data_IF_579343035281
#
_entry.id   IF_579343035281
#
_cell.length_a   1.000
_cell.length_b   1.000
_cell.length_c   1.000
_cell.angle_alpha   90.00
_cell.angle_beta   90.00
_cell.angle_gamma   90.00
#
_symmetry.space_group_name_H-M   'P 1'
#
loop_
_entity.id
_entity.type
_entity.pdbx_description
1 polymer ?
#
# COMPACT_ATOMS: atom_id res chain seq x y z
N UNK A 1 -6.44 9.91 4.56
CA UNK A 1 -6.05 9.18 4.12
C UNK A 1 -6.37 8.71 2.39
N UNK A 2 -5.34 8.78 1.50
CA UNK A 2 -5.69 8.61 -0.22
C UNK A 2 -6.76 7.28 0.09
N UNK A 3 -8.27 7.28 -0.35
CA UNK A 3 -8.40 5.77 -0.82
C UNK A 3 -8.47 6.10 -2.30
N UNK A 4 -8.47 4.97 -2.64
CA UNK A 4 -8.61 4.91 -4.46
C UNK A 4 -9.81 4.56 -4.52
N UNK A 5 -11.11 5.19 -4.86
CA UNK A 5 -12.25 4.62 -5.30
C UNK A 5 -12.31 4.62 -6.91
N UNK A 6 -13.04 3.42 -7.39
CA UNK A 6 -12.81 2.80 -8.47
C UNK A 6 -13.79 1.69 -8.79
N UNK A 7 -13.67 1.26 -10.44
CA UNK A 7 -14.90 0.60 -10.52
C UNK A 7 -14.17 -0.73 -11.19
N UNK A 8 -14.43 -1.93 -10.54
CA UNK A 8 -14.04 -3.17 -11.58
C UNK A 8 -14.39 -3.65 -13.17
N UNK A 9 -13.33 -3.57 -13.53
CA UNK A 9 -14.04 -3.60 -15.52
C UNK A 9 -13.97 -5.44 -15.14
N UNK A 10 -12.49 -5.70 -14.82
CA UNK A 10 -12.24 -7.39 -14.75
C UNK A 10 -12.02 -8.12 -13.76
N UNK A 11 -11.76 -9.10 -13.23
CA UNK A 11 -11.37 -10.31 -12.19
C UNK A 11 -10.97 -11.37 -12.89
N UNK A 12 -9.13 -11.45 -12.74
CA UNK A 12 -8.52 -13.26 -13.13
C UNK A 12 -7.76 -13.42 -11.92
N UNK A 13 -8.91 -14.79 -11.63
CA UNK A 13 -7.98 -15.29 -10.26
C UNK A 13 -8.39 -14.47 -9.28
N UNK A 14 -7.21 -13.88 -8.53
CA UNK A 14 -7.05 -12.80 -7.47
C UNK A 14 -6.82 -11.63 -7.46
N UNK A 15 -6.44 -11.20 -8.85
CA UNK A 15 -6.19 -10.02 -9.48
C UNK A 15 -7.77 -9.41 -10.40
N UNK A 16 -7.71 -7.99 -9.59
CA UNK A 16 -8.83 -7.43 -10.17
C UNK A 16 -8.05 -5.83 -10.99
N UNK A 17 -8.97 -6.14 -12.42
CA UNK A 17 -8.30 -4.88 -12.96
C UNK A 17 -9.48 -3.20 -12.33
N UNK A 18 -8.64 -2.40 -12.16
CA UNK A 18 -10.42 -0.99 -11.82
C UNK A 18 -9.71 -0.35 -12.37
N UNK A 19 -10.52 0.90 -13.06
CA UNK A 19 -10.82 1.80 -13.65
C UNK A 19 -11.04 3.18 -12.19
N UNK A 20 -10.01 3.90 -12.05
CA UNK A 20 -9.70 5.01 -11.21
C UNK A 20 -10.86 5.68 -11.25
N UNK A 21 -11.32 6.62 -10.15
CA UNK A 21 -12.12 8.22 -10.89
C UNK A 21 -10.93 9.12 -11.41
N UNK A 22 -9.70 9.30 -11.51
CA UNK A 22 -8.92 9.67 -12.02
C UNK A 22 -8.50 9.19 -13.80
N UNK A 23 -9.40 8.11 -14.30
CA UNK A 23 -9.22 7.78 -15.17
C UNK A 23 -7.90 6.70 -15.36
N UNK A 24 -7.43 6.42 -14.19
CA UNK A 24 -6.08 5.30 -14.47
C UNK A 24 -6.83 3.82 -14.23
N UNK A 25 -6.02 3.48 -15.16
CA UNK A 25 -6.42 1.79 -15.24
C UNK A 25 -5.30 1.12 -13.81
N UNK A 26 -5.35 0.32 -12.98
CA UNK A 26 -4.77 -0.16 -11.82
C UNK A 26 -5.39 -1.71 -11.25
N UNK A 27 -4.52 -2.34 -11.26
CA UNK A 27 -4.57 -3.62 -10.99
C UNK A 27 -4.03 -3.90 -9.38
N UNK A 28 -5.43 -4.90 -8.76
CA UNK A 28 -5.04 -4.96 -7.07
C UNK A 28 -5.20 -6.38 -6.79
N UNK A 29 -4.17 -7.07 -6.05
CA UNK A 29 -4.71 -8.36 -5.66
C UNK A 29 -5.77 -8.24 -4.74
N UNK A 30 -7.21 -8.92 -4.70
CA UNK A 30 -8.04 -8.99 -4.23
C UNK A 30 -8.37 -10.45 -3.82
N UNK A 31 -8.44 -10.91 -2.35
CA UNK A 31 -8.74 -12.36 -2.15
C UNK A 31 -10.36 -12.97 -2.61
N UNK A 32 -11.26 -12.17 -2.21
CA UNK A 32 -12.63 -12.35 -2.68
C UNK A 32 -12.94 -11.90 -4.05
N UNK A 33 -13.94 -12.83 -4.41
CA UNK A 33 -14.70 -12.36 -5.96
C UNK A 33 -15.27 -11.60 -5.84
N UNK A 34 -15.43 -10.42 -7.29
CA UNK A 34 -16.27 -8.72 -6.83
C UNK A 34 -16.79 -9.02 -8.20
N UNK A 35 -17.45 -8.60 -8.42
CA UNK A 35 -18.55 -8.16 -9.56
C UNK A 35 -18.20 -7.27 -10.39
N UNK A 36 -17.95 -7.55 -12.01
CA UNK A 36 -17.72 -6.87 -12.56
C UNK A 36 -18.79 -5.30 -12.64
N UNK A 37 -17.89 -4.33 -12.72
CA UNK A 37 -18.98 -3.09 -12.89
C UNK A 37 -18.94 -3.13 -11.36
N UNK A 38 -19.10 -3.29 -10.13
CA UNK A 38 -18.96 -3.66 -8.44
C UNK A 38 -17.66 -1.82 -8.60
N UNK A 39 -18.34 -0.95 -7.61
CA UNK A 39 -17.54 0.15 -6.77
C UNK A 39 -16.65 -0.52 -6.04
N UNK A 40 -15.00 -0.37 -5.80
CA UNK A 40 -14.27 -1.00 -5.13
C UNK A 40 -13.33 0.23 -4.53
N UNK A 41 -13.18 -0.01 -3.19
CA UNK A 41 -12.51 1.13 -2.16
C UNK A 41 -11.19 0.70 -1.96
N UNK A 42 -9.97 0.80 -2.33
CA UNK A 42 -8.98 0.65 -2.05
C UNK A 42 -8.00 1.39 -1.29
N UNK A 43 -7.22 1.04 -0.19
CA UNK A 43 -6.59 1.99 0.42
C UNK A 43 -5.65 1.81 -0.27
N UNK A 44 -4.51 2.88 -0.32
CA UNK A 44 -3.11 2.85 -0.55
C UNK A 44 -1.94 2.81 0.64
N UNK A 45 -1.95 1.73 1.20
CA UNK A 45 -0.69 1.41 2.31
C UNK A 45 0.83 1.79 2.06
N UNK A 46 0.83 1.31 0.59
CA UNK A 46 2.31 1.12 0.13
C UNK A 46 3.48 2.04 0.76
N UNK A 47 3.05 3.25 -0.11
CA UNK A 47 3.87 3.95 0.76
C UNK A 47 4.09 4.91 2.12
N UNK A 48 2.84 4.64 2.87
CA UNK A 48 3.01 4.84 4.21
C UNK A 48 3.99 3.94 4.95
N UNK A 49 3.61 2.66 4.88
CA UNK A 49 4.73 1.43 5.17
C UNK A 49 6.19 1.62 4.90
N UNK A 50 6.31 2.07 3.72
CA UNK A 50 7.78 2.15 3.20
C UNK A 50 8.40 2.97 4.36
N UNK A 51 7.67 4.61 3.68
CA UNK A 51 8.69 5.57 4.97
C UNK A 51 8.74 5.19 6.18
N UNK A 52 7.77 4.70 7.02
CA UNK A 52 7.26 3.75 8.49
C UNK A 52 8.28 2.89 8.81
N UNK A 53 8.74 2.33 7.85
CA UNK A 53 10.13 0.87 7.61
C UNK A 53 11.56 1.84 7.44
N UNK A 54 11.36 3.10 6.94
CA UNK A 54 12.69 3.88 6.72
C UNK A 54 12.94 4.71 7.57
N UNK A 55 11.75 4.93 8.70
CA UNK A 55 12.17 5.93 9.67
C UNK A 55 12.32 4.59 10.83
N UNK A 56 11.80 3.80 11.19
CA UNK A 56 12.22 2.63 12.30
C UNK A 56 13.52 2.39 11.91
N UNK A 57 14.21 1.95 10.51
CA UNK A 57 15.69 1.76 10.22
C UNK A 57 16.58 3.33 10.62
N UNK A 58 16.42 4.29 10.72
CA UNK A 58 16.98 5.13 10.83
C UNK A 58 17.46 5.69 12.46
N UNK A 59 16.13 5.12 13.05
CA UNK A 59 15.72 5.01 14.58
C UNK A 59 16.75 3.85 15.30
N UNK A 60 16.98 2.78 14.98
CA UNK A 60 17.67 1.99 15.52
C UNK A 60 19.11 1.86 14.88
N UNK A 61 19.45 2.97 13.93
CA UNK A 61 20.97 2.79 13.84
C UNK A 61 21.23 4.33 14.46
N UNK A 62 20.42 5.18 14.70
CA UNK A 62 20.46 6.39 15.75
C UNK A 62 20.96 5.68 17.15
N UNK A 63 20.03 4.52 17.88
CA UNK A 63 19.93 4.03 18.86
C UNK A 63 21.62 3.00 19.00
N UNK A 64 22.05 2.55 17.77
CA UNK A 64 23.02 1.45 18.09
C UNK A 64 24.48 2.79 17.72
N UNK A 65 23.98 3.81 17.18
CA UNK A 65 25.09 4.76 17.58
C UNK A 65 25.38 5.26 18.91
N UNK A 66 24.28 5.36 19.53
CA UNK A 66 24.34 6.15 20.83
C UNK A 66 25.00 5.23 21.97
N UNK A 67 24.24 3.60 21.92
CA UNK A 67 25.01 2.94 22.63
C UNK A 67 26.41 2.54 22.13
N UNK A 68 26.73 2.33 21.15
CA UNK A 68 28.60 2.27 20.55
C UNK A 68 28.90 3.60 21.74
N UNK A 69 28.34 5.20 21.82
CA UNK A 69 29.29 6.32 21.94
C UNK A 69 28.99 6.26 23.87
N UNK A 70 28.31 5.78 24.12
CA UNK A 70 27.82 5.22 25.99
C UNK A 70 28.65 3.90 26.34
N UNK A 71 28.76 3.17 25.45
CA UNK A 71 29.20 1.76 25.72
C UNK A 71 30.80 1.81 25.93
N UNK A 72 31.61 3.34 25.76
CA UNK A 72 33.06 3.27 25.79
C UNK A 72 32.80 4.54 27.01
#
# INVERSE_FOLDING_TARGET
MPAIKGIVLQQIGQRIYVLTEKGEFKTYNHTRPVEIGAMVVKWEYGTIFAYFLWGLGLFVLAAAIFTFLMGK
#
